data_IF_064659725380
#
_entry.id   IF_064659725380
#
_cell.length_a   1.000
_cell.length_b   1.000
_cell.length_c   1.000
_cell.angle_alpha   90.00
_cell.angle_beta   90.00
_cell.angle_gamma   90.00
#
_symmetry.space_group_name_H-M   'P 1'
#
loop_
_entity.id
_entity.type
_entity.pdbx_description
1 polymer ?
#
# COMPACT_ATOMS: atom_id res chain seq x y z
N UNK A 1 24.28 18.49 -2.37
CA UNK A 1 24.15 18.06 -3.59
C UNK A 1 24.24 16.37 -3.89
N UNK A 2 22.85 16.64 -4.24
CA UNK A 2 22.13 14.87 -5.01
C UNK A 2 22.97 14.20 -5.80
N UNK A 3 23.25 12.98 -4.75
CA UNK A 3 24.33 11.83 -5.66
C UNK A 3 22.77 11.05 -5.95
N UNK A 4 22.78 10.24 -7.39
CA UNK A 4 21.65 9.07 -8.01
C UNK A 4 22.10 7.77 -6.78
N UNK A 5 21.76 6.72 -6.13
CA UNK A 5 21.51 5.67 -6.01
C UNK A 5 21.11 5.14 -6.81
N UNK A 6 21.42 3.56 -6.82
CA UNK A 6 20.97 2.72 -7.76
C UNK A 6 20.57 1.59 -6.58
N UNK A 7 19.12 1.07 -6.42
CA UNK A 7 18.77 -0.22 -6.16
C UNK A 7 18.12 -1.35 -6.87
N UNK A 8 18.65 -2.46 -6.92
CA UNK A 8 18.40 -3.74 -7.66
C UNK A 8 17.38 -4.54 -6.81
N UNK A 9 17.10 -5.49 -7.25
CA UNK A 9 15.91 -6.29 -6.60
C UNK A 9 14.14 -6.65 -6.79
N UNK A 10 14.03 -5.47 -7.47
CA UNK A 10 12.69 -4.68 -7.80
C UNK A 10 12.82 -3.91 -8.77
N UNK A 11 11.33 -3.58 -9.61
CA UNK A 11 11.11 -3.15 -10.91
C UNK A 11 10.75 -1.88 -10.40
N UNK A 12 9.37 -2.19 -10.25
CA UNK A 12 8.39 -0.95 -9.69
C UNK A 12 8.07 -0.76 -8.41
N UNK A 13 9.62 0.04 -7.38
CA UNK A 13 9.10 0.64 -6.37
C UNK A 13 7.68 1.32 -5.97
N UNK A 14 7.34 1.34 -5.54
CA UNK A 14 5.57 2.22 -5.09
C UNK A 14 5.48 2.50 -3.98
N UNK A 15 5.97 2.14 -2.70
CA UNK A 15 5.46 2.89 -1.23
C UNK A 15 6.84 1.87 -0.69
N UNK A 16 7.41 3.33 0.54
CA UNK A 16 8.70 3.44 1.38
C UNK A 16 8.32 3.55 2.58
N UNK A 17 8.95 2.85 3.70
CA UNK A 17 9.12 3.59 4.88
C UNK A 17 10.48 3.25 5.57
N UNK A 18 10.96 4.68 6.02
CA UNK A 18 12.35 4.12 7.05
C UNK A 18 12.01 3.73 7.86
N UNK A 19 13.01 3.00 8.11
CA UNK A 19 13.28 2.10 9.92
C UNK A 19 14.48 2.93 10.48
N UNK A 20 15.25 3.15 10.20
CA UNK A 20 16.45 3.93 10.70
C UNK A 20 17.13 4.97 9.70
N UNK A 21 17.81 5.93 10.34
CA UNK A 21 18.83 6.28 9.71
C UNK A 21 18.89 6.28 8.45
N UNK A 22 19.46 4.60 8.37
CA UNK A 22 20.24 4.43 7.17
C UNK A 22 19.65 2.69 6.62
N UNK A 23 18.50 2.34 6.87
CA UNK A 23 17.77 1.21 6.62
C UNK A 23 16.41 1.95 6.36
N UNK A 24 15.58 1.02 5.58
CA UNK A 24 14.21 1.37 4.87
C UNK A 24 13.83 0.30 3.98
N UNK A 25 11.93 -0.15 4.43
CA UNK A 25 11.39 -1.19 3.68
C UNK A 25 11.11 -0.43 2.44
N UNK A 26 10.87 -1.25 0.96
CA UNK A 26 9.98 -0.50 0.03
C UNK A 26 9.09 -2.07 -0.43
N UNK A 27 8.31 -1.93 -0.91
CA UNK A 27 6.84 -2.52 -1.40
C UNK A 27 7.21 -2.09 -3.04
N UNK A 28 6.84 -3.33 -4.01
CA UNK A 28 6.97 -3.34 -5.59
C UNK A 28 5.73 -3.82 -5.57
N UNK A 29 5.18 -3.44 -6.74
CA UNK A 29 3.25 -3.53 -7.00
C UNK A 29 3.62 -4.95 -8.41
N UNK A 30 4.68 -5.45 -8.38
CA UNK A 30 4.90 -6.62 -9.07
C UNK A 30 5.01 -7.78 -8.20
N UNK A 31 4.74 -7.58 -6.76
CA UNK A 31 5.05 -8.74 -5.77
C UNK A 31 4.71 -8.49 -4.66
N UNK A 32 4.91 -9.74 -4.12
CA UNK A 32 3.86 -9.42 -2.28
C UNK A 32 5.62 -9.37 -1.10
N UNK A 33 6.55 -8.72 -1.98
CA UNK A 33 7.91 -8.95 -1.11
C UNK A 33 8.00 -7.62 -0.79
N UNK A 34 8.47 -7.11 0.65
CA UNK A 34 8.68 -6.50 1.08
C UNK A 34 10.05 -6.53 0.97
N UNK A 35 11.20 -5.59 1.31
CA UNK A 35 12.68 -5.54 0.60
C UNK A 35 13.48 -4.43 1.69
N UNK A 36 14.19 -4.43 2.47
CA UNK A 36 14.71 -3.45 3.63
C UNK A 36 16.05 -3.75 2.40
N UNK A 37 16.72 -2.01 2.61
CA UNK A 37 17.82 -1.87 1.79
C UNK A 37 18.67 -0.61 2.49
N UNK A 38 19.70 -0.91 2.34
CA UNK A 38 20.68 0.60 3.31
C UNK A 38 20.72 2.00 2.22
N UNK A 39 20.50 2.86 2.80
CA UNK A 39 20.62 3.96 1.69
C UNK A 39 22.39 4.75 1.91
N UNK A 40 23.31 3.77 2.70
CA UNK A 40 24.82 3.69 2.89
C UNK A 40 25.05 2.86 2.31
N UNK A 41 24.58 2.16 1.73
CA UNK A 41 24.95 1.09 0.75
C UNK A 41 24.26 0.36 -0.47
N UNK A 42 23.98 1.18 -1.45
CA UNK A 42 22.95 1.33 -2.70
C UNK A 42 23.28 -0.58 -3.23
N UNK A 43 22.02 -0.87 -3.90
CA UNK A 43 22.63 -2.03 -4.48
C UNK A 43 21.09 -3.09 -4.54
N UNK A 44 22.09 -4.60 -3.99
CA UNK A 44 20.64 -5.47 -3.75
C UNK A 44 20.01 -5.16 -2.41
N UNK A 45 19.54 -5.99 -1.91
CA UNK A 45 17.87 -5.42 -1.04
C UNK A 45 19.16 -6.77 0.48
N UNK A 46 19.52 -5.91 1.31
CA UNK A 46 19.91 -6.91 3.01
C UNK A 46 18.76 -8.05 3.42
N UNK A 47 17.62 -7.79 3.38
CA UNK A 47 16.62 -8.59 3.24
C UNK A 47 15.40 -8.62 2.60
N UNK A 48 14.64 -10.21 2.84
CA UNK A 48 13.61 -10.19 2.45
C UNK A 48 12.29 -10.38 2.79
N UNK A 49 11.00 -9.76 2.76
CA UNK A 49 9.66 -10.39 3.39
C UNK A 49 8.89 -10.95 2.53
N UNK A 50 8.68 -11.72 2.76
CA UNK A 50 7.18 -12.57 2.34
C UNK A 50 5.96 -12.63 2.41
N UNK A 51 5.03 -11.93 2.38
CA UNK A 51 3.68 -11.53 2.51
C UNK A 51 2.31 -12.61 1.83
N UNK A 52 3.16 -12.73 1.12
CA UNK A 52 1.71 -14.41 0.34
C UNK A 52 1.14 -14.85 0.75
N UNK A 53 1.53 -15.76 1.98
CA UNK A 53 0.41 -16.57 3.17
C UNK A 53 -0.04 -15.44 4.29
N UNK A 54 0.51 -14.45 4.50
CA UNK A 54 -0.18 -13.46 5.44
C UNK A 54 -1.26 -12.90 4.50
N UNK A 55 -0.98 -12.47 3.77
CA UNK A 55 -2.27 -11.73 2.53
C UNK A 55 -3.30 -12.24 1.67
N UNK A 56 -3.10 -14.16 1.69
CA UNK A 56 -4.05 -14.96 1.23
C UNK A 56 -4.53 -14.81 0.15
N UNK A 57 -3.44 -14.20 -1.05
CA UNK A 57 -4.05 -14.37 -2.52
C UNK A 57 -4.13 -14.93 -2.98
N UNK A 58 -4.82 -15.14 -3.99
CA UNK A 58 -5.05 -16.73 -4.66
C UNK A 58 -5.49 -16.44 -6.10
N UNK A 59 -5.59 -17.51 -7.19
CA UNK A 59 -5.45 -17.64 -8.61
C UNK A 59 -4.25 -17.52 -9.09
N UNK A 60 -4.15 -17.05 -10.10
CA UNK A 60 -3.35 -17.07 -10.99
C UNK A 60 -2.00 -15.57 -10.84
N UNK A 61 -2.83 -14.98 -10.52
CA UNK A 61 -2.27 -13.11 -10.51
C UNK A 61 -2.63 -13.36 -9.00
N UNK A 62 -1.00 -13.30 -8.10
CA UNK A 62 -0.81 -13.21 -6.93
C UNK A 62 -0.25 -12.09 -6.62
N UNK A 63 -0.08 -10.90 -7.94
CA UNK A 63 -0.04 -9.26 -6.92
C UNK A 63 -1.37 -8.52 -5.97
N UNK A 64 -1.06 -8.02 -4.87
CA UNK A 64 -1.52 -7.15 -4.27
C UNK A 64 -1.29 -5.19 -4.89
N UNK A 65 -0.56 -5.59 -5.99
CA UNK A 65 -0.14 -4.64 -6.28
C UNK A 65 -0.48 -3.12 -5.58
N UNK A 66 0.99 -3.26 -4.58
CA UNK A 66 1.19 -2.31 -3.37
C UNK A 66 1.32 -1.39 -4.07
N UNK A 67 0.78 -0.03 -3.48
CA UNK A 67 1.33 1.38 -4.28
C UNK A 67 1.11 2.57 -3.00
N UNK A 68 1.17 1.95 -1.83
CA UNK A 68 1.16 3.21 -0.92
C UNK A 68 1.89 2.61 0.54
N UNK A 69 2.73 3.60 1.69
CA UNK A 69 3.02 2.69 2.73
C UNK A 69 3.16 4.08 3.48
N UNK A 70 2.44 3.81 5.32
CA UNK A 70 2.91 4.81 6.01
C UNK A 70 3.59 4.52 7.11
N UNK A 71 3.61 4.50 8.01
CA UNK A 71 4.43 4.51 9.25
C UNK A 71 4.08 5.21 10.28
N UNK A 72 3.44 4.54 11.38
CA UNK A 72 3.10 5.34 12.69
C UNK A 72 3.64 4.58 13.63
N UNK A 73 4.76 5.24 14.69
CA UNK A 73 5.59 4.64 15.42
C UNK A 73 6.26 3.45 14.85
N UNK A 74 6.26 2.46 15.56
CA UNK A 74 6.93 1.24 15.19
C UNK A 74 6.38 0.00 14.07
N UNK A 75 4.90 0.72 13.84
CA UNK A 75 3.86 -0.23 12.63
C UNK A 75 3.65 0.19 11.05
N UNK A 76 3.92 -0.29 10.33
CA UNK A 76 4.17 0.08 8.92
C UNK A 76 2.58 -0.23 8.55
N UNK A 77 2.09 0.59 7.52
CA UNK A 77 1.00 0.04 7.27
C UNK A 77 1.43 0.01 5.56
N UNK A 78 0.42 -0.54 4.47
CA UNK A 78 1.00 -1.17 2.95
C UNK A 78 -0.68 -1.38 2.71
N UNK A 79 -0.63 -0.28 1.82
CA UNK A 79 -2.21 -0.43 0.71
C UNK A 79 -2.07 -1.09 -0.50
N UNK A 80 -2.54 -1.79 -1.45
CA UNK A 80 -2.82 -1.97 -2.68
C UNK A 80 -3.77 -1.10 -3.46
N UNK A 81 -3.68 -1.20 -4.72
CA UNK A 81 -4.37 -0.03 -5.59
C UNK A 81 -5.58 0.01 -5.88
N UNK A 82 -6.66 -1.36 -4.97
CA UNK A 82 -8.23 -1.42 -5.36
C UNK A 82 -8.22 -1.47 -6.73
N UNK A 83 -7.82 -1.13 -7.48
CA UNK A 83 -7.83 -0.92 -9.14
C UNK A 83 -7.87 -2.16 -9.83
N UNK A 84 -8.81 -2.76 -10.58
CA UNK A 84 -8.71 -3.42 -11.83
C UNK A 84 -7.18 -3.52 -12.35
N UNK A 85 -6.71 -4.51 -13.33
CA UNK A 85 -6.02 -4.54 -14.01
C UNK A 85 -5.95 -3.88 -15.34
N UNK A 86 -4.29 -3.81 -16.59
CA UNK A 86 -4.73 -3.07 -17.11
C UNK A 86 -5.98 -3.53 -18.44
N UNK A 87 -5.99 -4.83 -18.43
CA UNK A 87 -7.16 -5.30 -19.04
C UNK A 87 -8.48 -5.07 -18.45
N UNK A 88 -8.81 -4.73 -17.70
CA UNK A 88 -10.26 -3.93 -17.32
C UNK A 88 -10.20 -5.30 -16.14
N UNK A 89 -9.92 -6.28 -16.12
CA UNK A 89 -10.24 -7.33 -14.75
C UNK A 89 -10.01 -7.07 -13.79
N UNK A 90 -11.04 -7.30 -12.96
CA UNK A 90 -10.81 -7.48 -11.68
C UNK A 90 -9.95 -8.37 -10.64
N UNK A 91 -9.34 -8.17 -9.72
CA UNK A 91 -8.17 -8.19 -9.05
C UNK A 91 -8.38 -8.14 -7.31
N UNK A 92 -9.08 -8.98 -6.87
CA UNK A 92 -9.81 -8.83 -5.71
C UNK A 92 -8.24 -8.91 -4.77
N UNK A 93 -7.36 -9.36 -5.33
CA UNK A 93 -5.89 -9.63 -4.31
C UNK A 93 -5.24 -8.21 -4.28
N UNK A 94 -6.02 -7.21 -4.99
CA UNK A 94 -5.59 -5.80 -5.01
C UNK A 94 -6.35 -4.75 -3.75
N UNK A 95 -7.38 -5.61 -3.44
CA UNK A 95 -8.29 -4.86 -2.19
C UNK A 95 -7.33 -5.56 -0.92
N UNK A 96 -6.15 -4.73 -0.53
CA UNK A 96 -5.35 -4.75 0.59
C UNK A 96 -5.15 -4.24 1.32
N UNK A 97 -5.54 -3.48 2.98
CA UNK A 97 -4.56 -2.61 3.56
C UNK A 97 -4.04 -3.81 4.82
N UNK A 98 -2.88 -3.82 4.67
CA UNK A 98 -2.63 -4.47 5.97
C UNK A 98 -1.46 -3.69 6.96
N UNK A 99 -0.94 -4.69 8.12
CA UNK A 99 0.29 -3.91 8.82
C UNK A 99 0.75 -4.77 9.32
N UNK A 100 2.52 -4.19 9.07
CA UNK A 100 3.57 -5.40 9.95
C UNK A 100 4.47 -3.62 10.85
N UNK A 101 4.88 -4.75 12.13
CA UNK A 101 5.25 -4.16 13.29
C UNK A 101 6.47 -4.23 13.08
N UNK A 102 7.56 -3.33 12.88
CA UNK A 102 8.64 -3.21 12.66
C UNK A 102 9.50 -3.26 13.75
N UNK A 103 10.62 -4.29 13.82
CA UNK A 103 11.46 -4.25 15.40
C UNK A 103 12.93 -4.33 14.86
N UNK A 104 14.07 -3.82 15.96
CA UNK A 104 15.47 -3.58 15.28
C UNK A 104 15.85 -4.40 17.00
N UNK A 105 16.51 -5.27 16.38
CA UNK A 105 17.54 -6.12 17.60
C UNK A 105 18.39 -6.27 17.40
N UNK A 106 19.71 -5.95 17.84
CA UNK A 106 20.92 -6.04 17.53
C UNK A 106 21.41 -5.41 16.10
N UNK A 107 20.84 -4.93 15.72
CA UNK A 107 21.00 -4.43 14.14
C UNK A 107 20.25 -5.30 13.31
N UNK A 108 19.65 -6.07 13.43
CA UNK A 108 18.64 -7.38 12.81
C UNK A 108 17.00 -6.88 12.63
N UNK A 109 16.94 -6.76 11.54
CA UNK A 109 15.59 -6.11 10.99
C UNK A 109 14.36 -7.23 11.21
N UNK A 110 13.41 -7.11 11.82
CA UNK A 110 11.77 -8.09 11.58
C UNK A 110 10.88 -7.41 11.44
N UNK A 111 9.88 -8.10 10.67
CA UNK A 111 8.81 -7.24 9.78
C UNK A 111 7.91 -8.48 10.60
N UNK A 112 7.16 -8.04 11.24
CA UNK A 112 5.60 -9.17 12.05
C UNK A 112 4.58 -8.51 11.25
N UNK A 113 3.93 -9.43 10.74
CA UNK A 113 2.79 -9.24 10.22
C UNK A 113 1.45 -9.34 11.58
N UNK A 114 0.51 -7.83 11.29
CA UNK A 114 -0.33 -7.55 13.00
C UNK A 114 -1.99 -7.65 12.27
N UNK A 115 -2.82 -8.56 12.33
CA UNK A 115 -4.03 -8.80 12.60
C UNK A 115 -3.98 -9.68 11.05
N UNK A 116 -5.45 -9.14 10.41
CA UNK A 116 -5.53 -9.18 9.33
C UNK A 116 -5.50 -8.41 8.51
N UNK A 117 -5.28 -8.98 6.88
CA UNK A 117 -5.08 -7.68 5.94
C UNK A 117 -6.94 -7.59 5.57
N UNK A 118 -6.91 -6.20 5.93
CA UNK A 118 -8.55 -5.59 5.50
C UNK A 118 -8.82 -5.84 4.25
N UNK A 119 -9.88 -6.03 3.58
CA UNK A 119 -10.49 -6.38 2.27
C UNK A 119 -11.71 -5.46 1.89
N UNK A 120 -12.52 -4.86 2.61
CA UNK A 120 -13.35 -4.37 2.98
C UNK A 120 -13.43 -2.57 2.44
N UNK A 121 -12.25 -2.34 2.04
CA UNK A 121 -12.18 -0.74 2.17
C UNK A 121 -13.34 -0.19 1.06
N UNK A 122 -13.06 -0.75 -0.09
CA UNK A 122 -13.86 -0.47 -0.97
C UNK A 122 -15.58 -0.26 -0.74
N UNK A 123 -15.95 -1.67 0.17
CA UNK A 123 -16.99 -2.00 0.39
C UNK A 123 -17.79 -0.46 1.12
N UNK A 124 -16.89 -0.52 2.37
CA UNK A 124 -17.08 0.61 3.34
C UNK A 124 -17.12 1.87 2.68
N UNK A 125 -16.65 2.39 1.43
CA UNK A 125 -16.62 3.19 0.91
C UNK A 125 -18.12 3.38 0.20
N UNK A 126 -18.32 2.16 -0.38
CA UNK A 126 -19.60 1.79 -1.06
C UNK A 126 -20.74 2.32 -0.42
N UNK A 127 -20.41 1.79 1.10
CA UNK A 127 -21.91 1.85 2.03
C UNK A 127 -22.20 3.13 2.63
N UNK A 128 -21.19 4.22 2.41
CA UNK A 128 -21.09 5.38 3.48
C UNK A 128 -21.71 6.28 2.30
N UNK A 129 -22.92 7.02 1.96
CA UNK A 129 -23.74 7.99 1.58
C UNK A 129 -22.70 9.15 1.69
N UNK A 130 -21.52 9.42 1.97
CA UNK A 130 -20.99 10.82 2.45
C UNK A 130 -19.98 10.93 1.12
N UNK A 131 -19.62 9.57 0.25
CA UNK A 131 -18.42 9.19 -0.88
C UNK A 131 -19.94 8.87 -2.36
N UNK A 132 -20.80 9.06 -1.94
CA UNK A 132 -21.63 9.09 -3.12
C UNK A 132 -21.40 9.84 -4.54
N UNK A 133 -20.41 11.12 -3.80
CA UNK A 133 -20.09 12.30 -5.09
C UNK A 133 -18.76 11.69 -5.75
N UNK A 134 -17.95 10.44 -5.29
CA UNK A 134 -17.50 10.34 -5.71
C UNK A 134 -17.68 9.03 -6.99
N UNK A 135 -18.44 8.84 -7.12
CA UNK A 135 -19.08 7.32 -7.68
C UNK A 135 -18.45 6.45 -7.59
N UNK A 136 -17.75 5.98 -6.79
CA UNK A 136 -16.79 5.05 -6.67
C UNK A 136 -17.27 3.76 -6.99
N UNK A 137 -18.55 3.20 -7.26
CA UNK A 137 -19.59 2.41 -7.61
C UNK A 137 -19.30 2.11 -9.13
N UNK A 138 -18.87 3.06 -10.25
CA UNK A 138 -18.96 3.04 -11.28
C UNK A 138 -17.27 3.35 -11.36
N UNK A 139 -16.82 3.79 -10.84
CA UNK A 139 -15.39 4.08 -11.01
C UNK A 139 -14.19 2.67 -11.14
N UNK A 140 -14.92 1.76 -9.75
CA UNK A 140 -14.79 0.31 -9.49
C UNK A 140 -14.91 -0.93 -10.92
N UNK A 141 -15.17 -0.59 -11.96
CA UNK A 141 -15.81 -1.31 -12.66
C UNK A 141 -14.87 -0.45 -14.48
N UNK A 142 -14.07 0.57 -14.27
CA UNK A 142 -13.22 1.11 -15.04
C UNK A 142 -11.71 0.41 -15.27
N UNK A 143 -11.32 0.75 -16.22
CA UNK A 143 -9.47 0.30 -16.33
C UNK A 143 -9.10 1.08 -15.53
N UNK A 144 -7.59 0.85 -15.33
CA UNK A 144 -7.15 1.79 -14.26
C UNK A 144 -6.14 3.10 -15.24
N UNK A 145 -6.52 2.82 -16.49
CA UNK A 145 -5.87 4.09 -17.50
C UNK A 145 -7.10 5.25 -17.18
N UNK A 146 -8.61 4.71 -17.26
CA UNK A 146 -9.54 5.48 -17.51
C UNK A 146 -9.22 7.05 -16.21
N UNK A 147 -9.24 8.01 -16.82
CA UNK A 147 -9.08 9.04 -15.54
C UNK A 147 -10.63 9.03 -14.44
N UNK A 148 -11.32 8.17 -15.15
CA UNK A 148 -12.39 8.11 -13.68
C UNK A 148 -12.49 6.67 -13.13
N UNK A 149 -11.46 6.27 -13.26
CA UNK A 149 -11.42 4.71 -13.17
C UNK A 149 -11.02 4.81 -11.17
N UNK A 150 -10.90 4.01 -10.39
CA UNK A 150 -10.60 3.27 -9.13
C UNK A 150 -9.37 3.15 -9.34
N UNK A 151 -8.41 3.75 -8.34
CA UNK A 151 -6.63 3.73 -8.34
C UNK A 151 -6.17 4.53 -7.12
N UNK A 152 -6.07 3.68 -5.83
CA UNK A 152 -5.20 4.10 -4.47
C UNK A 152 -3.57 4.25 -4.82
N UNK A 153 -2.90 5.44 -5.16
CA UNK A 153 -1.69 5.52 -5.58
C UNK A 153 -1.05 5.82 -3.87
N UNK A 154 -1.26 6.54 -3.20
CA UNK A 154 -1.18 7.16 -1.96
C UNK A 154 -1.09 6.57 -0.53
N UNK A 155 -0.37 6.84 0.32
CA UNK A 155 -0.53 6.32 1.72
C UNK A 155 0.53 7.49 2.88
N UNK A 156 -0.24 8.05 3.59
CA UNK A 156 0.46 8.77 4.19
C UNK A 156 -0.23 8.61 6.09
N UNK A 157 0.78 8.98 6.81
CA UNK A 157 0.75 8.92 8.34
C UNK A 157 -0.32 10.60 9.06
N UNK A 158 -0.84 10.31 9.17
CA UNK A 158 -1.27 11.60 9.74
C UNK A 158 -1.05 11.73 11.69
N UNK A 159 -1.49 12.71 12.30
CA UNK A 159 -1.29 12.79 13.36
C UNK A 159 -2.31 11.93 14.40
N UNK A 160 -2.41 11.36 15.66
CA UNK A 160 -3.48 10.71 16.45
C UNK A 160 -3.22 9.36 15.59
N UNK A 161 -2.42 8.57 15.18
CA UNK A 161 -2.56 7.23 14.69
C UNK A 161 -3.32 7.31 13.64
N UNK A 162 -3.78 8.35 12.76
CA UNK A 162 -4.87 7.73 11.29
C UNK A 162 -3.65 7.93 10.48
N UNK A 163 -4.63 7.53 9.26
CA UNK A 163 -3.59 7.49 7.67
C UNK A 163 -4.71 8.61 6.97
N UNK A 164 -3.93 8.88 5.87
CA UNK A 164 -4.53 9.52 4.83
C UNK A 164 -4.41 8.68 3.23
N UNK A 165 -5.41 8.45 2.85
CA UNK A 165 -5.45 7.41 1.77
C UNK A 165 -5.76 8.69 0.29
N UNK A 166 -4.89 8.41 -0.46
CA UNK A 166 -4.51 9.12 -1.88
C UNK A 166 -5.03 8.41 -2.99
N UNK A 167 -5.89 8.74 -3.62
CA UNK A 167 -6.20 8.46 -4.93
C UNK A 167 -5.85 9.08 -5.94
N UNK A 168 -5.14 8.40 -7.23
CA UNK A 168 -4.68 8.86 -8.59
C UNK A 168 -6.22 9.07 -9.02
N UNK A 169 -7.24 8.51 -9.07
CA UNK A 169 -8.35 8.47 -9.53
C UNK A 169 -9.21 7.89 -8.59
N UNK A 170 -10.78 8.20 -8.21
CA UNK A 170 -10.82 9.29 -9.20
C UNK A 170 -10.70 10.75 -9.35
N UNK A 171 -10.90 11.99 -9.72
CA UNK A 171 -10.92 13.32 -9.49
C UNK A 171 -11.35 14.05 -9.79
N UNK A 172 -12.31 14.21 -8.47
CA UNK A 172 -13.70 15.14 -9.13
C UNK A 172 -12.85 16.35 -9.53
N UNK A 173 -13.49 16.85 -10.13
CA UNK A 173 -13.46 18.31 -10.74
C UNK A 173 -12.01 19.01 -10.54
N UNK A 174 -11.14 17.88 -11.08
CA UNK A 174 -9.80 18.00 -11.37
C UNK A 174 -8.98 18.24 -9.73
N UNK A 175 -9.85 17.84 -8.82
CA UNK A 175 -9.22 17.92 -7.85
C UNK A 175 -8.60 16.86 -6.64
N UNK A 176 -7.41 16.62 -6.33
CA UNK A 176 -6.95 15.13 -5.73
C UNK A 176 -8.00 14.97 -4.84
N UNK A 177 -8.49 13.71 -4.80
CA UNK A 177 -9.09 13.03 -3.67
C UNK A 177 -8.43 12.45 -2.56
N UNK A 178 -8.19 12.87 -1.60
CA UNK A 178 -7.58 12.42 -0.15
C UNK A 178 -8.76 12.19 0.87
N UNK A 179 -9.04 10.97 1.44
CA UNK A 179 -9.64 10.27 2.63
C UNK A 179 -9.09 9.92 3.69
N UNK A 180 -9.16 10.17 4.88
CA UNK A 180 -8.76 10.12 6.25
C UNK A 180 -9.55 8.57 6.48
N UNK A 181 -8.51 7.59 7.04
CA UNK A 181 -8.63 6.70 7.56
C UNK A 181 -8.39 6.83 9.01
N UNK A 182 -9.60 6.64 9.85
CA UNK A 182 -9.48 7.36 11.31
C UNK A 182 -9.40 6.51 11.97
N UNK A 183 -9.26 4.69 12.18
CA UNK A 183 -9.18 3.75 12.55
C UNK A 183 -8.16 2.85 12.15
N UNK A 184 -7.20 3.18 11.34
CA UNK A 184 -6.59 2.04 10.72
C UNK A 184 -5.92 0.78 11.98
N UNK A 185 -5.80 0.49 12.80
CA UNK A 185 -5.59 -0.37 14.30
C UNK A 185 -6.62 -1.32 14.26
N UNK A 186 -7.95 -0.41 14.07
CA UNK A 186 -9.28 -1.49 14.26
C UNK A 186 -9.27 -2.21 13.20
N UNK A 187 -9.56 -1.84 11.93
CA UNK A 187 -9.72 -2.65 10.79
C UNK A 187 -8.43 -3.76 10.00
N UNK A 188 -7.62 -3.45 10.86
CA UNK A 188 -6.41 -4.75 10.44
C UNK A 188 -6.95 -6.01 11.46
N UNK A 189 -7.87 -5.40 12.62
CA UNK A 189 -8.02 -6.59 13.54
C UNK A 189 -9.75 -7.42 13.65
N UNK A 190 -10.12 -6.58 12.55
CA UNK A 190 -11.49 -7.44 12.21
C UNK A 190 -11.91 -8.83 11.53
#
# INVERSE_FOLDING_TARGET
MVRPAHYSGMCDASGAVAVSSNLFVVANDEDNVLRLYRSDQPGQPVKQFDFNAFLEVQGKSLEADLEGAARIGDRAFWIGSHGRNKDGKERLNRHRLFATDISVNAGEVALTAVGTPYRLLLDDLLRDARFDQFHFAEAAHRAPKDPDALNIEGLSAMAEGQLLIGFRNPVPAGKALLIPLLNPNEVIQA
#
